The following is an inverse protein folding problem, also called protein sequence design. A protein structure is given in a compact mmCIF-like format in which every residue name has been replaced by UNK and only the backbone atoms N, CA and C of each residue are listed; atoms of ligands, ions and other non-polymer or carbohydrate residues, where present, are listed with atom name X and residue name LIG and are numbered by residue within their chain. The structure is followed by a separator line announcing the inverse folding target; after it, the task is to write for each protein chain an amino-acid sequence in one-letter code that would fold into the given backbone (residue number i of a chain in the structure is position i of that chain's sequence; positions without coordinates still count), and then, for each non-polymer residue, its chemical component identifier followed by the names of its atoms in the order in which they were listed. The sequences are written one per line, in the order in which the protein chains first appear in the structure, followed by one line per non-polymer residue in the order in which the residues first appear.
data_IF_474284943110
#
_entry.id   IF_474284943110
#
_cell.length_a   1.000
_cell.length_b   1.000
_cell.length_c   1.000
_cell.angle_alpha   90.00
_cell.angle_beta   90.00
_cell.angle_gamma   90.00
#
_symmetry.space_group_name_H-M   'P 1'
#
loop_
_entity.id
_entity.type
_entity.pdbx_description
1 polymer ?
#
# COMPACT_ATOMS: atom_id res chain seq x y z
N UNK A 1 21.99 -7.87 2.56
CA UNK A 1 20.90 -6.88 3.57
C UNK A 1 19.49 -7.25 3.21
N UNK A 2 19.28 -7.14 4.54
CA UNK A 2 17.73 -7.17 4.46
C UNK A 2 17.07 -6.39 4.29
N UNK A 3 16.01 -5.77 3.23
CA UNK A 3 14.76 -5.03 3.64
C UNK A 3 13.80 -5.06 4.17
N UNK A 4 12.94 -3.94 4.84
CA UNK A 4 11.71 -4.40 5.35
C UNK A 4 10.79 -3.68 4.44
N UNK A 5 9.94 -4.10 3.64
CA UNK A 5 8.94 -3.28 3.12
C UNK A 5 7.57 -3.61 3.85
N UNK A 6 6.85 -1.91 3.68
CA UNK A 6 5.39 -2.58 4.36
C UNK A 6 4.23 -1.94 3.13
N UNK A 7 3.23 -3.09 2.85
CA UNK A 7 2.11 -2.32 2.19
C UNK A 7 1.19 -2.03 3.09
N UNK A 8 0.59 -0.85 2.70
CA UNK A 8 -0.23 0.17 3.37
C UNK A 8 -1.61 -0.21 2.44
N UNK A 9 -2.40 -1.31 2.36
CA UNK A 9 -3.87 -1.11 1.62
C UNK A 9 -4.62 -0.59 2.27
N UNK A 10 -5.50 -0.30 1.11
CA UNK A 10 -6.93 0.56 1.95
C UNK A 10 -7.72 -0.98 1.74
N UNK A 11 -8.95 -1.11 2.48
CA UNK A 11 -9.78 -2.06 1.95
C UNK A 11 -10.89 -1.52 1.52
N UNK A 12 -10.87 -0.07 1.31
CA UNK A 12 -12.13 0.48 0.54
C UNK A 12 -12.21 -0.63 -1.08
N UNK A 13 -12.97 -1.27 -1.70
CA UNK A 13 -13.06 -2.21 -2.76
C UNK A 13 -11.74 -3.00 -2.91
N UNK A 14 -11.54 -4.01 -1.65
CA UNK A 14 -10.79 -4.61 -1.28
C UNK A 14 -10.76 -5.59 -2.37
N UNK A 15 -11.53 -5.89 -3.31
CA UNK A 15 -11.59 -6.81 -4.68
C UNK A 15 -10.66 -6.21 -5.60
N UNK A 16 -10.40 -5.17 -5.61
CA UNK A 16 -9.30 -4.71 -6.35
C UNK A 16 -7.91 -4.44 -5.67
N UNK A 17 -8.01 -3.82 -4.38
CA UNK A 17 -6.98 -3.87 -3.88
C UNK A 17 -6.38 -4.90 -2.89
N UNK A 18 -7.00 -6.19 -2.88
CA UNK A 18 -6.38 -7.57 -3.13
C UNK A 18 -5.61 -7.59 -4.51
N UNK A 19 -6.38 -7.58 -5.41
CA UNK A 19 -5.42 -8.24 -6.57
C UNK A 19 -4.21 -7.36 -6.52
N UNK A 20 -4.11 -6.07 -6.37
CA UNK A 20 -2.83 -5.15 -6.32
C UNK A 20 -2.19 -5.90 -5.46
N UNK A 21 -2.20 -6.04 -4.26
CA UNK A 21 -1.52 -6.52 -3.31
C UNK A 21 -0.13 -7.71 -3.43
N UNK A 22 -1.59 -8.38 -4.09
CA UNK A 22 -0.80 -9.72 -4.74
C UNK A 22 -0.02 -9.72 -5.70
N UNK A 23 0.26 -8.81 -6.55
CA UNK A 23 0.69 -8.55 -7.66
C UNK A 23 2.55 -8.23 -6.78
N UNK A 24 1.92 -6.54 -6.06
CA UNK A 24 3.10 -6.22 -5.24
C UNK A 24 3.80 -7.47 -4.93
N UNK A 25 3.19 -8.54 -3.80
CA UNK A 25 3.62 -9.28 -3.20
C UNK A 25 5.03 -10.09 -4.29
N UNK A 26 4.44 -10.41 -5.39
CA UNK A 26 4.97 -11.23 -6.26
C UNK A 26 6.40 -10.73 -6.39
N UNK A 27 6.49 -9.20 -6.76
CA UNK A 27 7.13 -8.34 -7.36
C UNK A 27 8.17 -8.68 -6.36
N UNK A 28 7.73 -8.17 -4.98
CA UNK A 28 8.85 -8.17 -4.08
C UNK A 28 9.53 -9.29 -4.05
N UNK A 29 8.99 -10.81 -3.87
CA UNK A 29 9.41 -11.97 -4.03
C UNK A 29 10.28 -12.09 -5.11
N UNK A 30 10.09 -11.60 -6.28
CA UNK A 30 10.55 -12.40 -7.50
C UNK A 30 12.22 -11.30 -7.12
N UNK A 31 12.17 -10.02 -6.15
CA UNK A 31 13.47 -9.51 -6.08
C UNK A 31 13.63 -9.78 -5.02
N UNK A 32 13.56 -11.05 -4.14
CA UNK A 32 14.19 -11.42 -3.30
C UNK A 32 14.00 -10.65 -1.46
N UNK A 33 13.03 -9.94 -1.64
CA UNK A 33 12.60 -9.21 -0.48
C UNK A 33 11.78 -10.12 0.34
N UNK A 34 12.43 -10.38 1.71
CA UNK A 34 11.84 -11.40 2.38
C UNK A 34 10.76 -11.22 3.88
N UNK A 35 11.24 -10.05 3.75
CA UNK A 35 10.12 -9.60 5.12
C UNK A 35 9.20 -8.20 4.57
N UNK A 36 8.17 -8.42 4.38
CA UNK A 36 6.65 -7.89 4.02
C UNK A 36 5.59 -7.96 5.04
N UNK A 37 5.33 -6.90 5.10
CA UNK A 37 4.34 -6.66 6.12
C UNK A 37 3.23 -5.80 5.19
N UNK A 38 1.91 -6.60 5.84
CA UNK A 38 0.84 -5.81 5.18
C UNK A 38 -0.06 -5.36 6.52
N UNK A 39 -0.23 -3.95 6.09
CA UNK A 39 -1.34 -3.40 7.10
C UNK A 39 -2.60 -2.79 6.27
N UNK A 40 -3.93 -3.28 6.81
CA UNK A 40 -4.81 -2.44 5.70
C UNK A 40 -5.76 -1.45 6.88
N UNK A 41 -5.74 -0.57 5.82
CA UNK A 41 -6.90 0.64 6.81
C UNK A 41 -8.18 0.51 5.88
N UNK A 42 -9.04 1.03 6.55
CA UNK A 42 -10.20 1.87 6.23
C UNK A 42 -10.46 2.56 4.99
N UNK A 43 -9.46 3.36 4.99
CA UNK A 43 -9.44 4.19 3.87
C UNK A 43 -8.30 4.86 3.15
N UNK A 44 -8.44 5.22 1.79
CA UNK A 44 -6.97 5.81 1.03
C UNK A 44 -6.15 6.99 1.88
N UNK A 45 -7.64 7.95 2.55
CA UNK A 45 -6.50 8.96 3.08
C UNK A 45 -6.10 8.80 4.35
N UNK A 46 -6.14 7.53 5.12
CA UNK A 46 -5.33 7.47 6.25
C UNK A 46 -4.31 7.01 5.85
N UNK A 47 -3.83 6.10 4.67
CA UNK A 47 -2.08 5.91 4.52
C UNK A 47 -0.97 6.97 4.68
N UNK A 48 -1.26 8.22 4.45
CA UNK A 48 -0.32 9.04 4.52
C UNK A 48 0.08 9.42 6.51
N UNK A 49 -0.92 9.25 7.03
CA UNK A 49 -0.78 9.21 8.20
C UNK A 49 -0.17 8.10 8.96
N UNK A 50 -0.74 6.62 8.46
CA UNK A 50 -0.14 5.72 9.21
C UNK A 50 1.62 5.44 8.54
N UNK A 51 2.14 5.83 7.46
CA UNK A 51 3.02 5.75 6.66
C UNK A 51 4.18 6.49 7.67
N UNK A 52 3.42 7.89 7.95
CA UNK A 52 4.52 8.97 8.42
C UNK A 52 4.80 8.33 10.08
N UNK A 53 3.65 7.28 10.87
CA UNK A 53 4.36 7.05 11.82
C UNK A 53 5.29 6.06 12.12
N UNK A 54 5.32 5.15 10.52
CA UNK A 54 6.15 4.41 10.87
C UNK A 54 7.30 4.20 9.89
N UNK A 55 7.80 5.52 9.25
CA UNK A 55 8.62 5.33 8.68
C UNK A 55 10.15 5.31 8.60
N UNK A 56 10.32 5.08 10.19
CA UNK A 56 12.10 4.37 10.73
C UNK A 56 11.62 3.08 10.98
N UNK A 57 10.29 2.85 10.89
CA UNK A 57 10.66 0.75 10.97
C UNK A 57 10.26 0.10 9.57
N UNK A 58 10.34 0.77 8.43
CA UNK A 58 10.49 0.28 7.30
C UNK A 58 11.41 0.64 6.52
N UNK A 59 12.24 0.07 5.30
CA UNK A 59 13.09 0.56 4.07
C UNK A 59 12.26 1.09 3.35
N UNK A 60 10.87 0.79 3.41
CA UNK A 60 10.10 1.36 2.31
C UNK A 60 8.80 1.23 2.47
N UNK A 61 7.80 1.53 1.73
CA UNK A 61 6.26 1.55 1.56
C UNK A 61 5.63 1.43 0.37
N UNK A 62 4.67 0.80 0.29
CA UNK A 62 3.90 0.74 -0.76
C UNK A 62 2.43 0.95 -0.70
N UNK A 63 2.07 1.84 -1.01
CA UNK A 63 0.41 2.45 -0.60
C UNK A 63 -0.01 1.92 -1.40
N UNK A 64 -1.15 0.95 -1.27
CA UNK A 64 -2.72 0.53 -2.26
C UNK A 64 -3.55 1.14 -2.16
N UNK A 65 -4.46 2.38 -3.01
CA UNK A 65 -5.64 2.33 -2.86
C UNK A 65 -6.34 2.35 -3.88
N UNK A 66 -7.73 2.18 -3.91
CA UNK A 66 -8.35 2.46 -5.06
C UNK A 66 -9.30 3.95 -4.63
N UNK A 67 -9.14 4.85 -5.54
CA UNK A 67 -9.94 5.94 -5.39
C UNK A 67 -10.61 6.32 -6.69
N UNK A 68 -12.24 5.91 -6.50
CA UNK A 68 -12.83 6.12 -7.75
C UNK A 68 -13.21 7.81 -7.86
N UNK A 69 -12.84 8.23 -9.00
CA UNK A 69 -13.22 9.77 -9.93
C UNK A 69 -14.46 10.03 -9.85
N UNK A 70 -14.93 11.20 -9.20
CA UNK A 70 -16.40 11.39 -9.26
C UNK A 70 -16.60 12.55 -10.96
N UNK A 71 -17.58 12.60 -11.01
CA UNK A 71 -17.58 13.77 -11.70
C UNK A 71 -17.36 14.97 -11.82
N UNK A 72 -17.19 15.85 -10.82
CA UNK A 72 -16.59 16.83 -10.95
C UNK A 72 -15.16 16.67 -10.50
N UNK A 73 -14.30 16.45 -11.48
CA UNK A 73 -13.17 15.88 -11.42
C UNK A 73 -12.15 17.33 -12.04
N UNK A 74 -12.50 18.21 -11.48
CA UNK A 74 -11.31 19.40 -11.67
C UNK A 74 -10.07 18.89 -10.96
N UNK A 75 -9.47 17.90 -10.81
CA UNK A 75 -8.06 18.19 -10.19
C UNK A 75 -7.14 18.77 -10.79
N UNK A 76 -7.21 19.69 -11.24
CA UNK A 76 -5.94 20.09 -11.88
C UNK A 76 -5.18 21.11 -11.04
#
# INVERSE_FOLDING_TARGET
MKKKICIVQSTYNSNITDRMVKGAVQVLKYNKVKSIKIIRVPGSFEIPQLISKLVNRYDGFIAIGCIIKGETENFN
#
